data_IF_883244774901
#
_entry.id   IF_883244774901
#
_cell.length_a   1.000
_cell.length_b   1.000
_cell.length_c   1.000
_cell.angle_alpha   90.00
_cell.angle_beta   90.00
_cell.angle_gamma   90.00
#
_symmetry.space_group_name_H-M   'P 1'
#
loop_
_entity.id
_entity.type
_entity.pdbx_description
1 polymer ?
#
# COMPACT_ATOMS: atom_id res chain seq x y z
N UNK A 1 55.40 2.10 54.37
CA UNK A 1 54.79 1.50 53.33
C UNK A 1 53.43 1.36 53.74
N UNK A 2 52.60 2.61 53.47
CA UNK A 2 50.79 2.59 53.47
C UNK A 2 51.02 3.47 52.41
N UNK A 3 50.01 2.24 51.19
CA UNK A 3 49.07 2.86 50.35
C UNK A 3 48.50 3.20 50.34
N UNK A 4 47.04 4.11 50.10
CA UNK A 4 45.94 4.18 50.18
C UNK A 4 45.11 4.29 49.00
N UNK A 5 44.84 2.36 49.05
CA UNK A 5 44.00 2.34 47.49
C UNK A 5 42.24 3.24 47.59
N UNK A 6 41.96 4.09 47.12
CA UNK A 6 40.93 4.41 46.79
C UNK A 6 39.91 3.66 45.79
N UNK A 7 39.24 2.75 46.12
CA UNK A 7 38.09 1.73 45.62
C UNK A 7 37.11 3.02 44.40
N UNK A 8 37.75 2.86 43.51
CA UNK A 8 36.53 3.32 42.37
C UNK A 8 35.25 2.34 41.78
N UNK A 9 33.95 2.95 42.10
CA UNK A 9 32.82 1.97 42.21
C UNK A 9 32.56 2.19 40.65
N UNK A 10 32.72 1.56 39.94
CA UNK A 10 32.36 1.56 37.92
C UNK A 10 30.71 1.65 38.10
N UNK A 11 30.53 2.83 37.79
CA UNK A 11 28.47 2.86 37.42
C UNK A 11 28.75 2.96 36.33
N UNK A 12 28.07 1.70 35.86
CA UNK A 12 27.76 0.98 34.38
C UNK A 12 25.90 1.64 34.05
N UNK A 13 26.48 3.05 33.31
CA UNK A 13 25.45 3.63 32.60
C UNK A 13 24.89 2.98 31.32
N UNK A 14 23.80 2.10 32.02
CA UNK A 14 22.73 1.24 30.50
C UNK A 14 22.28 2.39 29.79
N UNK A 15 22.97 2.87 28.63
CA UNK A 15 22.34 3.63 27.49
C UNK A 15 21.07 2.52 26.75
N UNK A 16 19.98 2.81 27.32
CA UNK A 16 18.26 2.34 26.58
C UNK A 16 18.80 3.57 24.94
N UNK A 17 18.98 2.48 24.31
CA UNK A 17 18.95 2.90 22.82
C UNK A 17 17.43 2.09 22.27
N UNK A 18 16.27 3.68 22.51
CA UNK A 18 15.01 3.13 22.16
C UNK A 18 14.84 3.14 20.45
N UNK A 19 15.23 1.99 20.09
CA UNK A 19 14.89 1.60 18.69
C UNK A 19 13.31 1.45 18.07
N UNK A 20 12.55 2.73 17.86
CA UNK A 20 11.58 3.01 17.07
C UNK A 20 11.53 2.07 15.53
N UNK A 21 11.26 0.64 16.48
CA UNK A 21 11.16 -0.53 15.09
C UNK A 21 10.00 0.15 14.32
N UNK A 22 10.20 1.17 12.80
CA UNK A 22 9.66 1.02 11.74
C UNK A 22 8.97 0.26 11.06
N UNK A 23 8.02 0.01 11.60
CA UNK A 23 7.06 -1.17 11.18
C UNK A 23 7.47 -1.53 9.34
N UNK A 24 7.96 -2.60 9.16
CA UNK A 24 8.06 -3.08 8.10
C UNK A 24 6.81 -3.34 7.70
N UNK A 25 6.11 -2.73 6.45
CA UNK A 25 4.97 -3.45 5.58
C UNK A 25 5.32 -4.60 5.41
N UNK A 26 5.18 -5.79 5.61
CA UNK A 26 4.99 -6.96 4.87
C UNK A 26 4.21 -6.45 3.73
N UNK A 27 5.43 -6.37 2.19
CA UNK A 27 5.54 -6.44 1.14
C UNK A 27 4.98 -7.66 0.18
N UNK A 28 3.40 -8.11 0.73
CA UNK A 28 2.88 -8.62 -0.44
C UNK A 28 1.73 -7.90 -1.28
N UNK A 29 2.91 -7.32 -1.99
CA UNK A 29 2.64 -6.49 -2.72
C UNK A 29 2.12 -7.69 -4.15
N UNK A 30 0.71 -6.77 -3.98
CA UNK A 30 -0.18 -7.62 -5.60
C UNK A 30 0.70 -6.90 -6.34
N UNK A 31 0.99 -7.43 -7.54
CA UNK A 31 2.02 -6.95 -8.63
C UNK A 31 1.32 -5.70 -9.28
N UNK A 32 1.77 -4.82 -9.36
CA UNK A 32 0.89 -3.14 -9.73
C UNK A 32 0.65 -2.20 -8.89
N UNK A 33 0.72 -2.40 -7.42
CA UNK A 33 0.36 -1.42 -6.92
C UNK A 33 2.07 -0.58 -6.78
N UNK A 34 1.02 1.06 -7.29
CA UNK A 34 2.64 2.07 -7.08
C UNK A 34 2.77 2.83 -5.79
N UNK A 35 1.09 2.70 -5.16
CA UNK A 35 2.20 3.50 -3.72
C UNK A 35 0.97 2.64 -2.76
N UNK A 36 1.48 2.70 -1.67
CA UNK A 36 0.50 2.08 -0.55
C UNK A 36 0.56 3.14 0.93
N UNK A 37 0.14 3.95 1.27
CA UNK A 37 0.43 4.83 2.43
C UNK A 37 -0.42 4.37 3.39
N UNK A 38 -0.50 4.03 4.68
CA UNK A 38 -1.57 3.51 5.84
C UNK A 38 -1.94 4.77 6.13
N UNK A 39 -3.36 5.08 6.82
CA UNK A 39 -4.09 6.11 7.48
C UNK A 39 -3.00 6.14 8.88
N UNK A 40 -3.00 7.63 9.57
CA UNK A 40 -2.67 7.85 11.01
C UNK A 40 -2.75 6.75 11.87
N UNK A 41 -4.07 6.17 11.89
CA UNK A 41 -4.89 5.20 12.53
C UNK A 41 -4.87 3.70 12.16
N UNK A 42 -4.15 3.49 11.09
CA UNK A 42 -4.03 2.32 10.79
C UNK A 42 -5.22 1.55 10.22
N UNK A 43 -6.51 2.19 10.05
CA UNK A 43 -7.66 1.67 9.73
C UNK A 43 -7.83 1.66 8.15
N UNK A 44 -7.36 2.02 7.22
CA UNK A 44 -6.99 1.77 5.89
C UNK A 44 -6.24 2.26 5.42
N UNK A 45 -6.13 2.15 4.21
CA UNK A 45 -4.54 2.44 3.43
C UNK A 45 -5.36 3.22 1.86
N UNK A 46 -4.62 3.86 1.91
CA UNK A 46 -4.51 4.88 0.36
C UNK A 46 -3.30 4.24 -0.64
N UNK A 47 -4.49 3.67 -1.79
CA UNK A 47 -3.75 2.68 -2.56
C UNK A 47 -3.64 3.59 -3.84
N UNK A 48 -2.44 3.22 -4.78
CA UNK A 48 -2.44 3.67 -6.16
C UNK A 48 -2.04 2.68 -7.02
N UNK A 49 -2.71 2.22 -7.90
CA UNK A 49 -2.61 1.35 -9.01
C UNK A 49 -3.01 1.25 -10.21
N UNK A 50 -2.73 1.03 -11.44
CA UNK A 50 -2.87 1.18 -12.63
C UNK A 50 -4.47 0.56 -12.85
N UNK A 51 -5.11 0.97 -13.52
CA UNK A 51 -6.49 0.26 -14.08
C UNK A 51 -6.38 -1.02 -14.83
N UNK A 52 -7.42 -1.92 -14.86
CA UNK A 52 -7.12 -3.60 -15.51
C UNK A 52 -7.35 -2.90 -17.28
N UNK A 53 -6.73 -3.50 -17.75
CA UNK A 53 -6.84 -3.51 -19.37
C UNK A 53 -8.32 -3.70 -19.75
N UNK A 54 -8.67 -2.76 -20.63
CA UNK A 54 -10.48 -3.00 -20.80
C UNK A 54 -10.77 -4.35 -21.89
N UNK A 55 -9.87 -4.59 -22.42
CA UNK A 55 -9.50 -5.84 -23.18
C UNK A 55 -9.31 -7.04 -22.55
N UNK A 56 -9.00 -6.78 -21.07
CA UNK A 56 -8.89 -8.09 -20.31
C UNK A 56 -9.23 -8.06 -19.29
N UNK A 57 -10.81 -7.06 -18.89
CA UNK A 57 -11.88 -6.76 -17.81
C UNK A 57 -12.50 -7.56 -17.48
N UNK A 58 -13.16 -8.65 -18.82
CA UNK A 58 -14.06 -9.60 -18.86
C UNK A 58 -13.19 -11.25 -19.12
N UNK A 59 -11.72 -10.95 -18.84
CA UNK A 59 -11.06 -12.38 -19.09
C UNK A 59 -10.75 -13.14 -17.36
N UNK A 60 -10.58 -14.30 -17.34
CA UNK A 60 -10.65 -15.40 -15.64
C UNK A 60 -9.51 -14.82 -15.35
N UNK A 61 -8.23 -13.81 -16.16
CA UNK A 61 -7.13 -13.26 -15.73
C UNK A 61 -7.25 -12.15 -16.22
N UNK A 62 -7.44 -11.00 -15.93
CA UNK A 62 -7.08 -9.32 -16.01
C UNK A 62 -5.68 -9.68 -15.37
N UNK A 63 -5.49 -8.63 -16.75
CA UNK A 63 -3.76 -7.48 -16.38
C UNK A 63 -4.04 -6.16 -16.23
N UNK A 64 -3.30 -5.66 -15.32
CA UNK A 64 -3.19 -4.57 -14.87
C UNK A 64 -2.61 -3.79 -16.35
N UNK A 65 -3.37 -2.09 -16.66
CA UNK A 65 -2.43 -1.38 -17.79
C UNK A 65 -1.16 -1.09 -16.77
N UNK A 66 0.23 -0.44 -18.27
CA UNK A 66 1.26 -0.27 -17.61
C UNK A 66 1.39 1.45 -17.12
N UNK A 67 1.90 1.30 -15.51
CA UNK A 67 1.85 2.72 -14.77
C UNK A 67 2.09 3.96 -15.19
N UNK A 68 2.88 3.84 -16.26
CA UNK A 68 3.25 4.85 -17.44
C UNK A 68 1.49 5.31 -18.30
N UNK A 69 0.98 4.74 -18.37
CA UNK A 69 -0.37 4.84 -19.07
C UNK A 69 -0.97 5.85 -18.59
N UNK A 70 -0.69 6.52 -17.29
CA UNK A 70 -1.61 7.61 -16.43
C UNK A 70 -3.10 7.07 -15.92
N UNK A 71 -3.66 5.95 -16.27
CA UNK A 71 -5.16 5.09 -15.95
C UNK A 71 -4.72 4.84 -14.51
N UNK A 72 -4.89 5.45 -13.44
CA UNK A 72 -4.71 5.04 -12.21
C UNK A 72 -5.97 5.39 -11.34
N UNK A 73 -6.03 4.71 -11.01
CA UNK A 73 -6.97 3.78 -9.91
C UNK A 73 -6.32 4.56 -8.44
N UNK A 74 -6.60 5.35 -7.87
CA UNK A 74 -7.13 6.05 -6.29
C UNK A 74 -8.20 5.88 -5.47
N UNK A 75 -8.03 4.57 -4.42
CA UNK A 75 -8.18 3.90 -3.79
C UNK A 75 -7.90 4.26 -2.06
N UNK A 76 -8.72 3.98 -1.51
CA UNK A 76 -8.86 4.13 -0.22
C UNK A 76 -9.92 3.52 0.28
N UNK A 77 -9.31 2.62 1.07
CA UNK A 77 -10.14 1.51 1.69
C UNK A 77 -9.21 0.39 2.99
N UNK A 78 -9.35 -0.82 2.90
CA UNK A 78 -8.59 -2.31 3.20
C UNK A 78 -7.09 -1.84 2.63
N UNK A 79 -6.31 -2.06 3.66
CA UNK A 79 -4.51 -2.46 3.47
C UNK A 79 -4.28 -4.07 2.34
N UNK A 80 -5.25 -4.40 2.31
CA UNK A 80 -4.92 -5.94 1.86
C UNK A 80 -6.03 -5.86 0.89
N UNK A 81 -6.23 -4.92 0.13
CA UNK A 81 -6.79 -4.59 -1.20
C UNK A 81 -5.94 -5.24 -2.13
N UNK A 82 -6.73 -6.16 -2.74
CA UNK A 82 -6.04 -6.60 -4.48
C UNK A 82 -6.92 -5.63 -5.62
N UNK A 83 -5.56 -5.40 -6.41
CA UNK A 83 -6.02 -4.65 -7.92
C UNK A 83 -6.80 -5.25 -8.61
N UNK A 84 -6.72 -6.83 -9.09
CA UNK A 84 -7.11 -7.82 -9.34
C UNK A 84 -8.16 -8.55 -8.66
N UNK A 85 -8.49 -8.19 -7.48
CA UNK A 85 -9.58 -8.68 -6.84
C UNK A 85 -10.72 -8.65 -7.62
N UNK A 86 -11.59 -9.67 -7.15
CA UNK A 86 -12.94 -9.78 -7.71
C UNK A 86 -13.73 -8.11 -7.50
N UNK A 87 -13.74 -7.68 -6.07
CA UNK A 87 -14.81 -6.74 -5.67
C UNK A 87 -14.02 -5.30 -6.53
N UNK A 88 -12.42 -5.46 -7.01
CA UNK A 88 -11.96 -4.32 -7.62
C UNK A 88 -12.94 -4.59 -9.35
N UNK A 89 -12.29 -5.76 -9.92
CA UNK A 89 -12.77 -6.00 -11.43
C UNK A 89 -14.13 -5.76 -11.53
N UNK A 90 -15.25 -6.03 -10.37
CA UNK A 90 -16.67 -5.52 -10.63
C UNK A 90 -17.04 -4.42 -10.64
N UNK A 91 -16.41 -3.39 -9.79
CA UNK A 91 -16.49 -2.03 -9.62
C UNK A 91 -16.04 -1.40 -11.12
N UNK A 92 -14.92 -1.23 -11.59
CA UNK A 92 -14.20 -1.11 -12.67
C UNK A 92 -15.01 -1.57 -13.81
N UNK A 93 -15.39 -2.83 -13.93
CA UNK A 93 -16.84 -3.13 -15.15
C UNK A 93 -17.86 -2.26 -15.13
N UNK A 94 -18.60 -1.66 -13.90
CA UNK A 94 -19.70 -1.04 -13.31
C UNK A 94 -18.96 0.53 -14.09
N UNK A 95 -17.82 1.06 -13.57
CA UNK A 95 -17.37 2.09 -14.31
C UNK A 95 -17.32 2.21 -15.81
N UNK A 96 -16.78 1.13 -16.40
CA UNK A 96 -17.02 1.29 -18.04
C UNK A 96 -18.11 1.25 -18.54
N UNK A 97 -19.41 0.28 -17.70
CA UNK A 97 -20.70 0.40 -18.01
C UNK A 97 -21.51 1.75 -18.57
N UNK A 98 -20.88 2.36 -16.98
CA UNK A 98 -21.64 3.90 -16.84
C UNK A 98 -20.67 5.07 -17.60
N UNK A 99 -19.60 4.83 -18.14
CA UNK A 99 -19.06 5.71 -19.23
C UNK A 99 -19.41 5.54 -20.51
N UNK A 100 -19.89 4.40 -21.06
CA UNK A 100 -20.27 4.08 -22.32
C UNK A 100 -21.77 4.29 -22.05
N UNK A 101 -22.74 4.44 -21.54
CA UNK A 101 -24.04 5.02 -20.93
C UNK A 101 -24.22 6.43 -21.34
N UNK A 102 -23.41 6.99 -20.34
CA UNK A 102 -23.02 8.74 -20.43
C UNK A 102 -23.00 8.98 -21.90
N UNK A 103 -22.41 8.16 -22.33
CA UNK A 103 -21.06 8.61 -24.00
C UNK A 103 -22.45 8.57 -25.10
N UNK A 104 -23.15 6.96 -25.37
CA UNK A 104 -24.33 6.91 -25.78
C UNK A 104 -25.84 8.05 -25.49
N UNK A 105 -25.96 8.56 -24.36
CA UNK A 105 -26.98 8.78 -24.27
C UNK A 105 -26.31 10.79 -24.21
N UNK A 106 -25.26 11.01 -24.85
CA UNK A 106 -24.76 12.13 -24.96
C UNK A 106 -25.09 12.54 -26.49
N UNK A 107 -25.66 12.00 -27.03
CA UNK A 107 -26.09 11.83 -29.04
C UNK A 107 -27.23 12.06 -29.14
#
# INVERSE_FOLDING_TARGET
MVWNGGKMKTIKSFLSVLTLALSDALTWGAEGVISKVASPSGDYCHLKFPAIREETLYWDRPVLKDASSGDIVDFYGPCDHDPLGKKEILRQRADVQRERSRRLGSD
#
